data_IF_177947907279
#
_entry.id   IF_177947907279
#
_cell.length_a   1.000
_cell.length_b   1.000
_cell.length_c   1.000
_cell.angle_alpha   90.00
_cell.angle_beta   90.00
_cell.angle_gamma   90.00
#
_symmetry.space_group_name_H-M   'P 1'
#
loop_
_entity.id
_entity.type
_entity.pdbx_description
1 polymer ?
#
# COMPACT_ATOMS: atom_id res chain seq x y z
N UNK A 1 -60.89 46.96 -55.77
CA UNK A 1 -61.29 45.60 -56.55
C UNK A 1 -61.09 45.43 -57.97
N UNK A 2 -60.14 44.33 -58.08
CA UNK A 2 -59.73 43.63 -59.40
C UNK A 2 -58.72 42.55 -58.31
N UNK A 3 -58.63 41.42 -59.29
CA UNK A 3 -57.92 40.84 -60.30
C UNK A 3 -58.62 39.36 -59.92
N UNK A 4 -58.80 38.60 -60.55
CA UNK A 4 -59.03 36.94 -60.99
C UNK A 4 -57.58 36.41 -60.63
N UNK A 5 -57.62 35.41 -60.19
CA UNK A 5 -57.16 33.91 -60.75
C UNK A 5 -57.60 32.43 -60.46
N UNK A 6 -58.41 31.78 -61.23
CA UNK A 6 -58.31 30.52 -61.28
C UNK A 6 -57.25 29.65 -61.73
N UNK A 7 -56.72 28.67 -61.05
CA UNK A 7 -56.90 27.26 -61.43
C UNK A 7 -55.55 26.23 -60.79
N UNK A 8 -56.51 25.07 -60.69
CA UNK A 8 -55.88 23.35 -61.00
C UNK A 8 -54.55 23.06 -60.38
N UNK A 9 -54.84 21.62 -59.40
CA UNK A 9 -53.84 21.01 -59.23
C UNK A 9 -53.58 19.82 -58.47
N UNK A 10 -53.98 18.87 -58.79
CA UNK A 10 -53.35 17.59 -58.46
C UNK A 10 -53.78 17.03 -57.18
N UNK A 11 -53.85 15.64 -57.00
CA UNK A 11 -54.19 14.60 -55.73
C UNK A 11 -52.39 14.44 -55.63
N UNK A 12 -52.18 14.17 -54.60
CA UNK A 12 -50.69 13.30 -54.03
C UNK A 12 -51.10 12.76 -52.54
N UNK A 13 -50.75 11.43 -52.98
CA UNK A 13 -51.22 10.19 -51.87
C UNK A 13 -50.32 10.75 -50.58
N UNK A 14 -50.90 10.30 -49.29
CA UNK A 14 -50.16 10.60 -48.14
C UNK A 14 -49.15 8.99 -47.97
N UNK A 15 -47.90 9.17 -48.63
CA UNK A 15 -47.00 8.06 -47.30
C UNK A 15 -46.63 8.70 -46.43
N UNK A 16 -47.23 7.93 -44.89
CA UNK A 16 -46.31 8.32 -43.87
C UNK A 16 -45.24 6.95 -43.67
N UNK A 17 -43.80 8.14 -43.68
CA UNK A 17 -42.80 7.10 -43.96
C UNK A 17 -42.15 7.74 -42.24
N UNK A 18 -42.73 6.94 -41.09
CA UNK A 18 -41.80 6.65 -40.11
C UNK A 18 -40.49 6.50 -39.98
N UNK A 19 -39.78 7.71 -39.71
CA UNK A 19 -38.71 7.57 -39.52
C UNK A 19 -38.28 7.37 -38.15
N UNK A 20 -38.04 5.96 -37.93
CA UNK A 20 -37.03 5.15 -36.78
C UNK A 20 -35.99 5.27 -36.75
N UNK A 21 -35.61 6.71 -36.50
CA UNK A 21 -33.78 6.58 -35.98
C UNK A 21 -34.02 5.33 -34.75
N UNK A 22 -32.73 4.36 -35.71
CA UNK A 22 -32.23 3.37 -34.45
C UNK A 22 -30.87 4.03 -34.16
N UNK A 23 -31.17 4.38 -33.37
CA UNK A 23 -29.74 4.53 -32.34
C UNK A 23 -29.41 3.36 -32.16
N UNK A 24 -27.38 3.68 -32.59
CA UNK A 24 -26.79 2.74 -32.21
C UNK A 24 -26.71 2.13 -31.08
N UNK A 25 -27.29 0.72 -30.73
CA UNK A 25 -26.72 -0.09 -29.46
C UNK A 25 -25.32 0.29 -29.33
N UNK A 26 -25.18 0.91 -28.35
CA UNK A 26 -23.78 1.15 -27.61
C UNK A 26 -23.42 0.11 -27.33
N UNK A 27 -22.31 -0.52 -27.93
CA UNK A 27 -21.97 -1.88 -27.24
C UNK A 27 -21.59 -1.58 -25.41
N UNK A 28 -21.97 -2.68 -24.85
CA UNK A 28 -21.15 -2.07 -23.19
C UNK A 28 -19.90 -2.11 -23.83
N UNK A 29 -19.60 -0.74 -23.19
CA UNK A 29 -17.96 -0.46 -23.24
C UNK A 29 -17.07 -1.33 -22.59
N UNK A 30 -16.21 -2.24 -23.33
CA UNK A 30 -15.38 -3.10 -22.67
C UNK A 30 -14.78 -2.59 -21.44
N UNK A 31 -15.00 -2.75 -20.21
CA UNK A 31 -14.34 -2.30 -19.06
C UNK A 31 -12.87 -2.19 -18.70
N UNK A 32 -12.46 -0.71 -19.06
CA UNK A 32 -11.40 -0.67 -18.87
C UNK A 32 -10.43 -1.46 -17.90
N UNK A 33 -9.63 -2.76 -18.37
CA UNK A 33 -8.88 -3.50 -17.69
C UNK A 33 -8.40 -2.71 -16.57
N UNK A 34 -8.75 -2.37 -15.20
CA UNK A 34 -7.97 -2.09 -14.20
C UNK A 34 -6.30 -2.03 -14.06
N UNK A 35 -6.08 -0.59 -14.15
CA UNK A 35 -4.35 -0.63 -14.34
C UNK A 35 -3.42 -1.58 -12.79
N UNK A 36 -2.71 -2.82 -13.35
CA UNK A 36 -2.24 -3.32 -12.04
C UNK A 36 -1.76 -2.59 -11.02
N UNK A 37 -2.40 -2.82 -9.97
CA UNK A 37 -2.17 -2.53 -8.62
C UNK A 37 -0.83 -1.60 -8.16
N UNK A 38 -1.76 -0.63 -7.72
CA UNK A 38 0.00 0.35 -7.73
C UNK A 38 0.43 -0.40 -6.46
N UNK A 39 2.04 -0.47 -6.29
CA UNK A 39 3.09 -0.75 -5.53
C UNK A 39 2.86 -0.57 -4.19
N UNK A 40 1.56 0.85 -3.99
CA UNK A 40 1.23 1.13 -2.85
C UNK A 40 0.54 -0.03 -1.89
N UNK A 41 -0.28 -0.42 -2.98
CA UNK A 41 -1.17 -1.73 -2.58
C UNK A 41 -0.66 -2.90 -2.11
N UNK A 42 0.60 -2.90 -2.49
CA UNK A 42 1.34 -3.93 -2.49
C UNK A 42 1.95 -4.21 -0.87
N UNK A 43 2.66 -2.56 -0.96
CA UNK A 43 3.50 -2.10 0.59
C UNK A 43 2.93 -2.69 1.73
N UNK A 44 3.35 -3.43 2.69
CA UNK A 44 2.70 -3.61 3.87
C UNK A 44 2.79 -2.74 4.95
N UNK A 45 3.69 -0.93 4.53
CA UNK A 45 3.90 -0.59 5.63
C UNK A 45 2.75 0.15 6.26
N UNK A 46 2.28 0.55 7.16
CA UNK A 46 1.44 0.60 8.19
C UNK A 46 1.15 2.43 7.31
N UNK A 47 2.19 3.16 7.42
CA UNK A 47 2.32 4.54 7.35
C UNK A 47 2.33 4.54 5.33
N UNK A 48 2.34 3.85 4.91
CA UNK A 48 2.22 3.18 3.29
C UNK A 48 0.86 3.74 3.05
N UNK A 49 1.14 4.44 1.89
CA UNK A 49 -0.24 5.11 0.73
C UNK A 49 -1.01 3.62 0.50
N UNK A 50 -2.27 3.84 0.03
CA UNK A 50 -3.12 2.97 -0.58
C UNK A 50 -3.87 3.99 -1.73
N UNK A 51 -4.39 3.28 -2.83
CA UNK A 51 -5.58 4.31 -3.44
C UNK A 51 -5.60 3.87 -4.63
N UNK A 52 -5.82 4.45 -5.67
CA UNK A 52 -6.59 4.47 -7.24
C UNK A 52 -6.55 3.12 -7.47
N UNK A 53 -8.12 2.85 -6.23
CA UNK A 53 -8.91 1.69 -7.00
C UNK A 53 -9.84 2.02 -7.77
N UNK A 54 -9.88 3.25 -8.71
CA UNK A 54 -10.59 3.23 -9.80
C UNK A 54 -9.50 4.56 -10.51
N UNK A 55 -9.48 4.08 -11.92
CA UNK A 55 -8.56 5.08 -12.91
C UNK A 55 -9.63 6.47 -13.09
N UNK A 56 -9.14 7.24 -12.18
CA UNK A 56 -9.65 8.72 -12.28
C UNK A 56 -10.41 9.37 -11.77
N UNK A 57 -11.22 8.18 -10.77
CA UNK A 57 -12.16 8.53 -9.71
C UNK A 57 -11.25 8.19 -8.10
N UNK A 58 -10.53 7.92 -7.88
CA UNK A 58 -10.08 8.27 -6.45
C UNK A 58 -8.79 8.53 -6.86
N UNK A 59 -8.28 8.48 -4.82
CA UNK A 59 -6.82 9.09 -5.00
C UNK A 59 -6.22 8.36 -3.81
N UNK A 60 -5.39 9.22 -3.19
CA UNK A 60 -4.61 7.99 -2.39
C UNK A 60 -4.54 8.69 -0.94
N UNK A 61 -4.40 7.47 0.01
CA UNK A 61 -5.16 7.38 1.32
C UNK A 61 -3.67 7.32 2.22
N UNK A 62 -3.70 7.31 3.31
CA UNK A 62 -2.80 7.35 4.08
C UNK A 62 -3.11 5.72 4.87
N UNK A 63 -2.57 4.64 4.87
CA UNK A 63 -3.42 3.21 5.54
C UNK A 63 -3.53 3.42 7.13
N UNK A 64 -2.73 4.22 7.88
CA UNK A 64 -2.80 4.67 9.40
C UNK A 64 -3.83 5.06 9.57
N UNK A 65 -4.44 6.64 8.78
CA UNK A 65 -5.71 7.09 8.92
C UNK A 65 -6.87 5.91 8.79
N UNK A 66 -7.11 5.26 8.51
CA UNK A 66 -8.16 3.98 8.70
C UNK A 66 -7.97 2.99 9.66
N UNK A 67 -6.67 2.97 10.41
CA UNK A 67 -6.60 2.50 11.55
C UNK A 67 -7.17 3.77 12.80
N UNK A 68 -6.98 4.63 12.20
CA UNK A 68 -7.43 6.20 13.74
C UNK A 68 -8.42 5.97 13.65
N UNK A 69 -9.13 5.94 12.45
CA UNK A 69 -10.75 6.16 11.50
C UNK A 69 -11.47 4.92 12.73
N UNK A 70 -10.79 3.64 12.83
CA UNK A 70 -11.73 2.56 13.79
C UNK A 70 -11.42 2.73 15.49
N UNK A 71 -10.94 3.95 16.07
CA UNK A 71 -10.50 4.07 17.27
C UNK A 71 -9.28 3.08 17.59
N UNK A 72 -8.63 2.42 16.88
CA UNK A 72 -7.38 1.91 17.08
C UNK A 72 -6.25 2.48 16.95
N UNK A 73 -5.19 1.91 17.53
CA UNK A 73 -3.42 2.90 17.37
C UNK A 73 -2.64 1.98 16.55
N UNK A 74 -1.67 2.63 15.95
CA UNK A 74 -0.64 1.63 15.77
C UNK A 74 0.66 1.02 16.23
N UNK A 75 0.34 1.49 17.64
CA UNK A 75 0.91 0.39 18.72
C UNK A 75 0.51 -1.24 18.51
N UNK A 76 2.18 -1.66 18.26
CA UNK A 76 2.44 -2.70 17.69
C UNK A 76 1.83 -3.23 16.62
N UNK A 77 1.11 -2.34 15.54
CA UNK A 77 1.27 -2.67 14.15
C UNK A 77 2.28 -3.07 13.20
N UNK A 78 2.69 -3.72 12.74
CA UNK A 78 3.85 -4.21 12.27
C UNK A 78 3.23 -4.33 10.89
N UNK A 79 2.36 -4.46 10.08
CA UNK A 79 2.27 -4.45 8.83
C UNK A 79 0.62 -3.96 8.38
N UNK A 80 0.06 -3.19 7.74
CA UNK A 80 -1.21 -2.93 7.23
C UNK A 80 -1.30 -3.86 5.66
N UNK A 81 -2.04 -4.85 5.38
CA UNK A 81 -2.14 -5.07 3.58
C UNK A 81 -3.32 -4.76 3.38
N UNK A 82 -3.33 -4.01 2.15
CA UNK A 82 -4.49 -4.07 0.88
C UNK A 82 -5.05 -5.54 0.81
N UNK A 83 -6.17 -6.04 1.01
CA UNK A 83 -6.69 -7.18 0.97
C UNK A 83 -7.96 -6.98 -0.70
N UNK A 84 -8.68 -5.82 -0.23
CA UNK A 84 -9.11 -5.30 -1.86
C UNK A 84 -9.03 -3.85 -1.52
N UNK A 85 -9.58 -3.18 -3.02
CA UNK A 85 -8.94 -2.29 -3.37
C UNK A 85 -9.95 -1.85 -4.75
N UNK A 86 -11.05 -0.98 -4.61
CA UNK A 86 -12.07 -1.18 -5.57
C UNK A 86 -12.84 0.43 -5.69
N UNK A 87 -13.51 1.08 -6.35
CA UNK A 87 -14.33 1.97 -6.52
C UNK A 87 -15.02 2.17 -5.39
N UNK A 88 -15.49 2.86 -4.71
CA UNK A 88 -16.43 3.21 -3.58
C UNK A 88 -17.76 2.97 -4.61
N UNK A 89 -18.42 2.17 -3.68
CA UNK A 89 -19.85 1.74 -4.29
C UNK A 89 -20.99 2.30 -3.32
N UNK A 90 -20.70 3.29 -1.93
CA UNK A 90 -21.29 4.07 -1.52
C UNK A 90 -21.21 4.95 -0.33
N UNK A 91 -22.05 5.13 0.21
CA UNK A 91 -21.31 6.44 1.73
C UNK A 91 -21.54 5.27 2.59
N UNK A 92 -20.36 5.01 3.45
CA UNK A 92 -20.03 4.79 4.86
C UNK A 92 -19.35 5.38 5.60
N UNK A 93 -18.99 5.07 7.07
CA UNK A 93 -17.79 5.04 7.79
C UNK A 93 -16.53 4.42 7.74
N UNK A 94 -15.17 4.42 8.52
CA UNK A 94 -14.88 3.32 8.61
C UNK A 94 -15.03 2.20 9.55
N UNK A 95 -14.78 0.87 9.60
CA UNK A 95 -15.44 -0.05 10.92
C UNK A 95 -14.61 -1.46 10.78
N UNK A 96 -14.08 -1.50 11.80
CA UNK A 96 -13.47 -2.74 11.85
C UNK A 96 -14.80 -4.30 11.56
N UNK A 97 -14.22 -5.11 10.98
CA UNK A 97 -15.04 -6.24 10.47
C UNK A 97 -13.87 -7.65 10.84
N UNK A 98 -14.68 -8.75 10.51
CA UNK A 98 -14.05 -10.14 10.63
C UNK A 98 -12.80 -10.02 9.62
N UNK A 99 -12.07 -11.01 10.04
CA UNK A 99 -11.05 -11.28 8.93
C UNK A 99 -11.56 -12.32 8.32
N UNK A 100 -10.80 -12.77 7.08
CA UNK A 100 -10.83 -14.05 6.81
C UNK A 100 -10.34 -15.41 7.39
N UNK A 101 -11.11 -16.77 7.53
CA UNK A 101 -11.03 -17.40 8.44
C UNK A 101 -9.30 -18.00 8.00
N UNK A 102 -8.43 -18.12 9.30
CA UNK A 102 -7.06 -18.68 8.93
C UNK A 102 -5.94 -17.44 8.33
N UNK A 103 -6.48 -16.10 8.48
CA UNK A 103 -5.37 -15.59 8.04
C UNK A 103 -4.80 -15.12 9.55
N UNK A 104 -3.62 -13.95 9.26
CA UNK A 104 -2.63 -14.00 10.63
C UNK A 104 -3.36 -12.56 11.17
N UNK A 105 -3.81 -11.87 10.34
CA UNK A 105 -4.02 -10.57 10.77
C UNK A 105 -5.10 -10.60 12.26
N UNK A 106 -4.52 -9.29 13.02
CA UNK A 106 -5.34 -9.69 14.27
C UNK A 106 -7.00 -8.60 14.33
N UNK A 107 -6.75 -7.99 13.46
CA UNK A 107 -8.21 -7.47 12.89
C UNK A 107 -8.25 -6.54 11.10
N UNK A 108 -9.41 -6.68 10.37
CA UNK A 108 -9.64 -5.87 9.72
C UNK A 108 -10.68 -4.59 9.44
N UNK A 109 -10.28 -4.04 8.71
CA UNK A 109 -11.08 -2.66 8.03
C UNK A 109 -11.39 -2.65 7.13
N UNK A 110 -12.69 -2.24 7.22
CA UNK A 110 -13.67 -2.23 5.79
C UNK A 110 -13.83 -0.61 5.66
N UNK A 111 -13.67 0.16 4.29
CA UNK A 111 -14.52 1.24 4.20
C UNK A 111 -15.07 1.05 2.91
N UNK A 112 -16.30 1.05 2.82
CA UNK A 112 -16.71 1.73 1.41
C UNK A 112 -16.47 2.81 0.75
N UNK A 113 -15.94 4.03 1.80
CA UNK A 113 -16.11 5.24 0.90
C UNK A 113 -15.36 6.10 1.56
N UNK A 114 -13.69 5.99 1.56
CA UNK A 114 -13.08 6.75 2.42
C UNK A 114 -12.92 8.27 2.43
N UNK A 115 -13.82 8.39 1.82
CA UNK A 115 -13.87 9.95 0.57
C UNK A 115 -13.24 10.49 -0.13
N UNK A 116 -12.30 9.88 -0.55
CA UNK A 116 -11.28 10.29 -1.68
C UNK A 116 -11.61 8.66 -2.62
N UNK A 117 -12.84 8.15 -2.79
CA UNK A 117 -13.19 7.60 -3.69
C UNK A 117 -12.82 5.99 -3.91
N UNK A 118 -12.26 5.78 -2.80
CA UNK A 118 -12.10 4.40 -2.68
C UNK A 118 -12.89 3.51 -1.55
N UNK A 119 -13.09 2.05 -2.15
CA UNK A 119 -13.41 0.93 -1.79
C UNK A 119 -11.94 -0.11 -0.82
N UNK A 120 -12.10 -0.16 0.19
CA UNK A 120 -11.07 -0.63 0.87
C UNK A 120 -11.21 -1.51 1.47
N UNK A 121 -11.00 -3.05 1.90
CA UNK A 121 -10.36 -3.96 2.76
C UNK A 121 -8.79 -3.87 3.28
N UNK A 122 -8.95 -3.57 3.95
CA UNK A 122 -7.54 -3.96 5.22
C UNK A 122 -7.34 -5.05 6.08
N UNK A 123 -5.78 -5.84 5.95
CA UNK A 123 -5.72 -6.95 7.22
C UNK A 123 -4.36 -6.07 7.90
N UNK A 124 -4.89 -5.88 9.33
CA UNK A 124 -3.73 -5.38 10.62
C UNK A 124 -3.30 -6.36 10.78
N UNK A 125 -1.79 -6.46 10.60
CA UNK A 125 -1.06 -7.35 11.35
C UNK A 125 -0.55 -6.78 12.69
N UNK A 126 -0.60 -7.34 13.62
CA UNK A 126 0.17 -6.52 15.27
C UNK A 126 1.31 -7.88 15.68
N UNK A 127 2.33 -7.43 16.44
CA UNK A 127 3.28 -7.68 17.13
C UNK A 127 2.52 -8.95 18.21
N UNK A 128 2.59 -10.29 18.07
CA UNK A 128 2.19 -10.77 19.46
C UNK A 128 3.12 -12.22 18.94
N UNK A 129 2.36 -13.14 19.47
CA UNK A 129 2.91 -14.49 20.01
C UNK A 129 2.86 -14.91 18.02
N UNK A 130 1.80 -14.69 17.46
CA UNK A 130 1.39 -15.48 16.55
C UNK A 130 2.72 -14.79 14.91
N UNK A 131 2.95 -13.38 15.11
CA UNK A 131 4.44 -13.17 14.51
C UNK A 131 5.76 -12.55 15.18
N UNK A 132 5.66 -12.80 16.30
CA UNK A 132 7.12 -12.46 16.89
C UNK A 132 7.89 -14.14 16.68
N UNK A 133 9.06 -13.30 16.09
CA UNK A 133 10.37 -14.14 15.57
C UNK A 133 11.05 -15.24 16.37
N UNK A 134 10.64 -14.56 18.10
CA UNK A 134 11.22 -15.72 18.80
C UNK A 134 10.58 -16.77 19.60
N UNK A 135 8.92 -16.69 18.71
CA UNK A 135 8.16 -17.60 19.21
C UNK A 135 8.36 -18.94 18.74
N UNK A 136 7.87 -19.88 18.88
CA UNK A 136 7.97 -21.36 18.69
C UNK A 136 6.97 -21.23 17.17
N UNK A 137 7.31 -22.25 16.36
CA UNK A 137 6.00 -22.42 15.05
C UNK A 137 4.74 -23.06 15.59
N UNK A 138 4.07 -22.40 14.76
CA UNK A 138 2.62 -22.40 15.29
C UNK A 138 1.80 -23.65 14.71
N UNK A 139 0.92 -24.55 15.02
CA UNK A 139 0.20 -25.22 14.49
C UNK A 139 0.93 -26.55 13.54
N UNK A 140 2.16 -26.85 14.49
CA UNK A 140 2.34 -27.84 13.95
C UNK A 140 2.22 -29.26 15.12
N UNK A 141 1.89 -30.24 14.52
CA UNK A 141 1.42 -31.62 15.21
C UNK A 141 2.00 -32.19 16.21
N UNK A 142 1.01 -32.40 17.21
CA UNK A 142 1.06 -33.09 18.64
C UNK A 142 2.66 -33.52 18.91
N UNK A 143 3.67 -33.16 19.75
CA UNK A 143 4.75 -33.87 20.02
C UNK A 143 5.80 -33.44 18.78
N UNK A 144 5.89 -32.70 18.06
CA UNK A 144 6.35 -31.38 17.52
C UNK A 144 7.81 -30.85 17.98
N UNK A 145 8.89 -30.92 18.11
CA UNK A 145 10.77 -30.17 18.14
C UNK A 145 10.02 -29.38 18.06
N UNK A 146 9.61 -27.80 18.89
CA UNK A 146 9.51 -26.76 17.95
C UNK A 146 10.38 -25.75 18.34
N UNK A 147 10.74 -24.93 17.29
CA UNK A 147 11.98 -24.14 17.27
C UNK A 147 11.64 -22.20 17.04
N UNK A 148 12.46 -21.85 17.54
CA UNK A 148 12.23 -20.29 17.50
C UNK A 148 12.07 -19.97 15.64
N UNK A 149 10.86 -19.21 15.25
CA UNK A 149 10.46 -19.05 14.11
C UNK A 149 12.10 -18.25 13.67
N UNK A 150 12.84 -17.33 14.23
CA UNK A 150 13.95 -16.57 13.94
C UNK A 150 15.02 -17.93 13.20
N UNK A 151 15.59 -19.06 13.56
CA UNK A 151 15.90 -19.76 13.26
C UNK A 151 15.83 -20.46 11.71
N UNK A 152 15.01 -20.60 11.14
CA UNK A 152 14.99 -20.66 9.87
C UNK A 152 15.49 -19.56 9.12
N UNK A 153 15.26 -17.80 9.61
CA UNK A 153 15.47 -17.04 8.71
C UNK A 153 17.31 -16.90 9.15
N UNK A 154 18.17 -17.43 10.07
CA UNK A 154 19.69 -17.55 10.16
C UNK A 154 19.40 -18.47 9.31
N UNK A 155 19.05 -19.65 9.34
CA UNK A 155 19.67 -21.01 8.64
C UNK A 155 19.67 -20.49 7.45
N UNK A 156 18.49 -19.97 6.41
CA UNK A 156 18.60 -18.98 5.38
C UNK A 156 19.82 -17.90 5.05
N UNK A 157 20.20 -17.82 6.00
CA UNK A 157 21.64 -16.78 6.03
C UNK A 157 20.96 -15.20 5.54
N UNK A 158 19.72 -15.21 6.09
CA UNK A 158 19.35 -13.95 6.28
C UNK A 158 18.92 -12.93 7.41
N UNK A 159 19.24 -11.48 7.47
CA UNK A 159 19.73 -10.45 8.41
C UNK A 159 18.51 -10.56 9.35
N UNK A 160 18.84 -11.01 10.46
CA UNK A 160 17.63 -10.76 11.48
C UNK A 160 17.15 -9.30 12.07
N UNK A 161 17.80 -8.68 11.60
CA UNK A 161 17.48 -7.05 12.01
C UNK A 161 16.51 -6.69 10.93
N UNK A 162 16.27 -6.92 9.68
CA UNK A 162 15.29 -6.57 8.37
C UNK A 162 14.03 -7.75 8.69
N UNK A 163 13.74 -7.37 10.01
CA UNK A 163 12.27 -8.36 10.41
C UNK A 163 11.85 -8.01 11.29
N UNK A 164 9.91 -7.54 10.85
CA UNK A 164 9.02 -7.25 11.63
C UNK A 164 8.42 -8.30 12.53
N UNK A 165 8.33 -9.46 12.03
CA UNK A 165 7.88 -10.30 12.06
C UNK A 165 7.94 -11.81 11.49
N UNK A 166 7.55 -12.98 12.02
CA UNK A 166 7.30 -14.12 11.04
C UNK A 166 6.29 -15.06 11.60
N UNK A 167 5.47 -14.95 10.24
CA UNK A 167 4.16 -16.10 10.49
C UNK A 167 4.70 -17.57 10.40
N UNK A 168 3.66 -18.17 10.96
CA UNK A 168 4.25 -19.74 10.54
C UNK A 168 3.21 -20.11 9.35
N UNK A 169 3.05 -20.60 8.08
CA UNK A 169 2.09 -20.83 7.20
C UNK A 169 1.67 -22.36 7.21
N UNK A 170 2.92 -23.01 7.71
CA UNK A 170 2.45 -24.30 7.51
C UNK A 170 3.51 -25.09 8.51
N UNK A 171 2.88 -25.62 9.20
CA UNK A 171 4.31 -26.75 9.74
C UNK A 171 3.75 -28.57 10.06
N UNK A 172 4.38 -29.14 9.23
CA UNK A 172 4.10 -30.60 9.48
C UNK A 172 5.17 -31.64 9.73
N UNK A 173 4.98 -32.77 10.09
CA UNK A 173 6.52 -33.89 10.25
C UNK A 173 7.22 -34.29 8.65
N UNK A 174 8.27 -33.78 8.71
CA UNK A 174 9.52 -34.10 7.72
C UNK A 174 9.17 -35.40 7.24
N UNK A 175 9.05 -35.90 6.02
CA UNK A 175 9.13 -36.70 5.40
C UNK A 175 10.46 -37.55 5.14
N UNK A 176 11.33 -37.25 5.51
CA UNK A 176 12.72 -37.94 5.34
C UNK A 176 13.68 -36.94 6.69
N UNK A 177 14.28 -37.98 7.46
CA UNK A 177 15.77 -37.35 7.88
C UNK A 177 16.55 -36.86 7.18
N UNK A 178 17.10 -35.80 7.11
CA UNK A 178 18.21 -35.11 6.06
C UNK A 178 18.40 -33.78 6.95
N UNK A 179 19.32 -33.51 6.86
CA UNK A 179 20.77 -32.46 7.23
C UNK A 179 19.63 -31.08 6.53
N UNK A 180 19.58 -30.09 8.03
CA UNK A 180 19.16 -28.79 7.51
C UNK A 180 18.97 -28.26 6.43
N UNK A 181 17.93 -27.80 5.72
CA UNK A 181 18.06 -26.88 4.52
C UNK A 181 17.36 -26.02 4.30
N UNK A 182 17.49 -24.73 3.61
CA UNK A 182 16.42 -23.32 4.17
C UNK A 182 16.60 -23.48 2.70
N UNK A 183 15.56 -23.11 1.59
CA UNK A 183 15.00 -22.28 0.57
C UNK A 183 14.21 -21.44 0.62
N UNK A 184 14.66 -20.15 -0.12
CA UNK A 184 13.28 -19.62 -0.75
C UNK A 184 12.20 -20.48 -1.04
N UNK A 185 10.70 -20.05 -0.83
CA UNK A 185 9.71 -20.50 -1.23
C UNK A 185 8.78 -19.59 -2.00
N UNK A 186 7.57 -20.05 -2.96
CA UNK A 186 6.95 -18.96 -2.98
C UNK A 186 5.92 -18.69 -1.71
N UNK A 187 5.44 -17.31 -1.53
CA UNK A 187 4.22 -17.00 -0.92
C UNK A 187 2.99 -17.57 -1.38
N UNK A 188 2.31 -17.30 -0.15
CA UNK A 188 0.57 -17.85 -0.57
C UNK A 188 0.58 -17.03 -1.92
N UNK A 189 -0.72 -17.06 -2.71
CA UNK A 189 -1.29 -16.31 -3.59
C UNK A 189 -2.20 -15.38 -3.54
N UNK A 190 -2.09 -14.11 -4.00
CA UNK A 190 -3.08 -12.97 -3.40
C UNK A 190 -2.46 -12.10 -2.40
N UNK A 191 -2.96 -11.06 -1.51
CA UNK A 191 -2.66 -10.05 -1.00
C UNK A 191 -2.33 -10.50 0.56
N UNK A 192 -0.72 -10.80 0.69
CA UNK A 192 -0.06 -10.89 1.84
C UNK A 192 1.02 -9.96 2.47
N UNK A 193 1.41 -9.58 3.84
CA UNK A 193 2.62 -9.09 4.21
C UNK A 193 3.99 -9.10 4.79
N UNK A 194 4.16 -10.00 3.18
CA UNK A 194 5.24 -11.38 3.49
C UNK A 194 6.12 -10.46 2.49
N UNK A 195 7.74 -9.94 3.16
CA UNK A 195 8.76 -9.34 1.87
C UNK A 195 9.26 -11.25 0.85
N UNK A 196 9.19 -11.83 1.50
CA UNK A 196 9.37 -13.62 1.45
C UNK A 196 8.70 -14.48 2.04
N UNK A 197 9.04 -15.68 1.50
CA UNK A 197 9.04 -16.85 2.10
C UNK A 197 9.88 -18.24 2.02
N UNK A 198 10.05 -18.75 3.30
CA UNK A 198 11.72 -19.61 3.36
C UNK A 198 10.58 -20.98 3.51
N UNK A 199 11.19 -21.84 3.28
CA UNK A 199 10.76 -23.50 3.59
C UNK A 199 12.03 -24.29 3.83
N UNK A 200 11.65 -24.79 4.85
CA UNK A 200 12.51 -25.89 5.22
C UNK A 200 12.09 -27.44 5.72
N UNK A 201 12.79 -28.10 4.41
CA UNK A 201 11.78 -29.67 4.65
C UNK A 201 12.17 -30.22 5.52
N UNK A 202 13.36 -30.19 6.52
CA UNK A 202 13.53 -30.31 7.69
C UNK A 202 14.15 -28.90 7.87
N UNK A 203 13.66 -28.62 9.37
CA UNK A 203 14.23 -27.89 10.10
C UNK A 203 15.71 -28.25 10.93
N UNK A 204 15.99 -29.69 11.20
CA UNK A 204 16.96 -30.07 12.00
C UNK A 204 15.99 -30.73 13.78
N UNK A 205 14.69 -30.45 13.27
CA UNK A 205 14.30 -30.99 14.23
C UNK A 205 12.96 -32.01 14.05
N UNK A 206 13.19 -32.30 12.94
CA UNK A 206 11.73 -33.12 12.39
C UNK A 206 10.71 -32.49 11.67
N UNK A 207 10.73 -30.83 11.57
CA UNK A 207 9.40 -30.38 11.05
C UNK A 207 10.04 -29.87 9.17
N UNK A 208 8.93 -30.25 8.85
CA UNK A 208 8.56 -29.08 7.80
C UNK A 208 7.81 -27.83 7.65
N UNK A 209 8.83 -26.81 7.69
CA UNK A 209 7.96 -25.65 8.12
C UNK A 209 8.27 -24.77 6.82
N UNK A 210 6.81 -23.67 6.21
CA UNK A 210 7.11 -22.70 5.72
C UNK A 210 6.83 -21.70 6.64
N UNK A 211 7.45 -20.75 6.15
CA UNK A 211 7.29 -19.03 7.00
C UNK A 211 6.94 -18.21 6.01
N UNK A 212 6.08 -17.10 6.27
CA UNK A 212 5.75 -15.67 5.60
C UNK A 212 6.90 -14.72 6.50
N UNK A 213 7.97 -13.95 6.01
CA UNK A 213 9.06 -13.43 6.47
C UNK A 213 8.17 -11.70 6.46
N UNK A 214 7.54 -10.87 7.45
CA UNK A 214 7.36 -9.57 7.51
C UNK A 214 8.38 -8.98 7.66
N UNK A 215 8.83 -8.55 6.08
CA UNK A 215 10.31 -7.78 6.21
C UNK A 215 9.77 -6.09 7.27
N UNK A 216 11.11 -5.62 8.03
CA UNK A 216 11.51 -4.48 8.62
C UNK A 216 11.12 -3.23 8.00
N UNK A 217 10.05 -3.51 6.61
CA UNK A 217 10.03 -2.41 5.76
C UNK A 217 8.44 -1.07 6.24
N UNK A 218 8.75 -0.72 7.51
CA UNK A 218 7.59 -0.47 7.89
C UNK A 218 8.07 1.31 8.17
N UNK A 219 7.56 1.98 8.46
CA UNK A 219 7.28 3.44 8.36
C UNK A 219 8.73 4.10 8.31
N UNK A 220 9.75 2.92 9.34
CA UNK A 220 10.85 3.92 9.03
C UNK A 220 11.51 3.05 8.25
N UNK A 221 11.58 2.11 7.73
CA UNK A 221 12.56 1.47 6.81
C UNK A 221 13.63 2.34 5.84
N UNK A 222 14.40 2.73 6.24
CA UNK A 222 15.30 3.43 5.07
C UNK A 222 15.34 3.16 3.44
N UNK A 223 14.67 1.30 3.41
CA UNK A 223 14.93 0.89 2.27
C UNK A 223 13.55 0.63 1.48
N UNK A 224 11.97 0.79 2.51
CA UNK A 224 11.21 1.18 1.80
C UNK A 224 10.92 2.31 0.44
N UNK A 225 9.79 2.05 -0.10
CA UNK A 225 9.43 2.85 -1.28
C UNK A 225 9.07 3.78 -0.89
N UNK A 226 9.08 5.19 -1.94
CA UNK A 226 8.35 5.97 -1.75
C UNK A 226 8.39 7.00 -3.75
N UNK A 227 7.27 7.29 -4.12
CA UNK A 227 7.27 7.85 -5.33
C UNK A 227 5.89 8.18 -5.55
N UNK A 228 5.17 8.53 -6.75
CA UNK A 228 3.86 8.36 -7.07
C UNK A 228 3.08 9.28 -6.08
N UNK A 229 3.30 10.42 -5.99
CA UNK A 229 2.66 10.73 -4.97
C UNK A 229 1.44 11.67 -5.19
N UNK A 230 0.67 11.23 -6.44
CA UNK A 230 -0.56 11.91 -6.64
C UNK A 230 -1.44 11.39 -7.71
N UNK A 231 -2.61 11.59 -8.23
CA UNK A 231 -3.74 10.38 -8.57
C UNK A 231 -3.62 10.57 -10.55
N UNK A 232 -3.40 11.84 -10.65
CA UNK A 232 -3.00 12.42 -11.87
C UNK A 232 -1.11 12.75 -12.08
N UNK A 233 -0.93 11.85 -12.37
CA UNK A 233 0.70 12.06 -11.99
C UNK A 233 1.44 13.17 -13.51
N UNK A 234 0.83 12.74 -15.01
CA UNK A 234 1.46 13.73 -15.66
C UNK A 234 0.63 14.91 -15.22
N UNK A 235 -0.84 15.14 -14.78
CA UNK A 235 -1.41 16.81 -15.03
C UNK A 235 -0.33 17.31 -13.65
N UNK A 236 0.26 16.76 -12.62
CA UNK A 236 1.15 17.48 -11.99
C UNK A 236 2.84 17.52 -12.19
N UNK A 237 3.21 16.93 -13.30
CA UNK A 237 4.56 17.09 -13.53
C UNK A 237 5.10 16.03 -12.56
N UNK A 238 4.54 15.08 -11.93
CA UNK A 238 5.26 13.65 -11.55
C UNK A 238 5.49 12.54 -12.21
N UNK A 239 6.75 12.19 -12.45
CA UNK A 239 6.91 11.07 -13.42
C UNK A 239 6.51 9.64 -12.39
N UNK A 240 6.16 8.65 -13.05
CA UNK A 240 5.78 7.02 -12.53
C UNK A 240 6.92 6.61 -11.95
N UNK A 241 6.59 5.95 -11.20
CA UNK A 241 7.68 4.73 -10.80
C UNK A 241 8.17 5.28 -8.96
N UNK A 242 8.84 4.27 -8.37
CA UNK A 242 8.91 4.18 -7.57
C UNK A 242 10.62 3.87 -7.25
N UNK A 243 10.77 4.72 -5.68
CA UNK A 243 12.40 4.88 -5.68
C UNK A 243 12.36 4.45 -3.73
N UNK A 244 13.97 3.86 -3.69
CA UNK A 244 13.61 3.99 -2.23
C UNK A 244 13.93 5.20 -1.24
N UNK A 245 13.51 4.89 -0.08
CA UNK A 245 13.44 6.24 0.84
C UNK A 245 14.94 6.55 1.31
N UNK A 246 16.30 6.01 1.15
CA UNK A 246 17.11 6.13 1.40
C UNK A 246 17.87 7.15 -0.19
N UNK A 247 17.00 6.83 -1.05
CA UNK A 247 17.13 7.77 -1.93
C UNK A 247 17.07 9.51 -1.79
N UNK A 248 16.21 9.53 -0.74
CA UNK A 248 15.93 11.35 -0.04
C UNK A 248 16.91 11.56 0.38
N UNK A 249 17.86 10.55 1.27
CA UNK A 249 19.32 11.00 2.15
C UNK A 249 19.84 11.06 1.19
N UNK A 250 20.57 10.67 0.13
CA UNK A 250 21.54 10.78 -0.85
C UNK A 250 21.38 11.69 -1.42
N UNK A 251 20.15 12.07 -2.19
CA UNK A 251 20.10 13.78 -2.71
C UNK A 251 19.80 14.60 -2.09
N UNK A 252 19.86 14.88 -0.75
CA UNK A 252 20.34 15.97 -0.18
C UNK A 252 21.66 15.65 0.28
N UNK A 253 22.75 14.99 -0.06
CA UNK A 253 24.01 15.33 0.26
C UNK A 253 24.30 14.20 1.52
N UNK A 254 23.73 13.57 1.87
CA UNK A 254 23.91 12.45 3.13
C UNK A 254 24.32 10.96 3.24
N UNK A 255 24.75 10.29 3.98
CA UNK A 255 25.06 9.21 3.98
C UNK A 255 24.09 8.09 4.54
N UNK A 256 23.91 7.42 4.01
CA UNK A 256 23.44 6.34 4.14
C UNK A 256 23.57 5.08 5.62
N UNK A 257 25.11 5.15 5.86
CA UNK A 257 25.62 3.91 6.39
C UNK A 257 25.25 4.04 8.37
N UNK A 258 25.00 5.35 8.54
CA UNK A 258 24.22 5.75 9.57
C UNK A 258 23.45 5.74 9.92
N UNK A 259 22.47 5.17 9.05
CA UNK A 259 20.80 5.71 8.87
C UNK A 259 20.33 4.85 9.67
N UNK A 260 19.05 4.46 10.77
CA UNK A 260 18.37 4.26 11.78
C UNK A 260 16.51 3.71 10.91
N UNK A 261 16.16 5.03 10.77
CA UNK A 261 15.05 4.95 10.43
C UNK A 261 14.95 6.66 9.16
N UNK A 262 13.95 6.30 8.01
CA UNK A 262 13.20 7.13 7.11
C UNK A 262 11.42 7.14 7.31
N UNK A 263 11.22 7.87 7.75
CA UNK A 263 9.51 8.00 7.78
C UNK A 263 8.81 8.92 7.25
N UNK A 264 8.29 8.35 6.09
CA UNK A 264 7.36 9.07 4.86
C UNK A 264 6.19 9.95 5.97
N UNK A 265 6.49 11.30 6.15
CA UNK A 265 5.10 11.70 6.65
C UNK A 265 4.43 12.58 5.49
N UNK A 266 4.55 12.89 4.34
CA UNK A 266 4.09 13.55 3.02
C UNK A 266 4.29 13.13 2.11
N UNK A 267 3.61 12.98 0.83
CA UNK A 267 4.01 12.57 -0.32
C UNK A 267 2.83 13.33 -1.07
N UNK A 268 2.96 14.41 -1.74
CA UNK A 268 2.20 14.76 -2.61
C UNK A 268 2.75 15.60 -4.03
N UNK A 269 1.60 16.02 -4.73
CA UNK A 269 2.22 16.99 -6.05
C UNK A 269 3.09 18.21 -5.07
N UNK A 270 3.92 19.29 -6.05
CA UNK A 270 4.09 20.39 -5.14
C UNK A 270 3.21 21.38 -5.46
N UNK A 271 1.54 21.22 -6.18
CA UNK A 271 0.71 22.02 -5.94
C UNK A 271 0.17 21.99 -5.24
N UNK A 272 -0.23 20.67 -4.30
CA UNK A 272 -0.89 20.30 -2.84
C UNK A 272 -0.31 20.82 -1.69
N UNK A 273 1.15 21.23 -1.59
CA UNK A 273 1.43 21.74 -0.36
C UNK A 273 1.81 23.46 -0.77
N UNK A 274 1.44 23.89 -1.82
CA UNK A 274 1.62 25.59 -2.25
C UNK A 274 3.16 25.45 -2.07
N UNK A 275 3.27 27.23 -2.37
CA UNK A 275 4.76 27.79 -2.93
C UNK A 275 5.64 27.61 -1.68
N UNK A 276 5.82 27.90 -0.80
CA UNK A 276 6.22 27.48 0.24
C UNK A 276 7.08 26.17 0.51
N UNK A 277 6.93 24.99 -0.22
CA UNK A 277 7.49 23.50 -0.27
C UNK A 277 8.54 24.25 -1.10
N UNK A 278 10.16 23.57 -1.11
CA UNK A 278 11.01 24.10 -1.40
C UNK A 278 10.87 23.07 -3.31
N UNK A 279 11.59 24.24 -4.11
CA UNK A 279 11.79 23.57 -5.51
C UNK A 279 12.46 22.32 -5.64
N UNK A 280 13.62 22.11 -4.65
CA UNK A 280 14.35 20.89 -4.76
C UNK A 280 14.35 20.16 -3.24
N UNK A 281 14.64 18.95 -2.70
CA UNK A 281 14.52 18.25 -1.56
C UNK A 281 15.69 19.23 -1.07
N UNK A 282 15.44 19.74 0.60
CA UNK A 282 16.55 19.77 1.67
C UNK A 282 16.51 19.28 2.93
N UNK A 283 17.74 19.06 3.66
CA UNK A 283 17.58 18.49 4.80
C UNK A 283 17.82 19.90 5.92
N UNK A 284 16.62 20.19 6.71
CA UNK A 284 16.44 20.98 7.69
C UNK A 284 16.36 19.93 9.09
N UNK A 285 16.52 21.12 10.59
CA UNK A 285 16.31 20.69 11.31
C UNK A 285 14.56 20.17 11.33
N UNK A 286 14.18 19.24 12.14
CA UNK A 286 12.60 18.77 12.20
C UNK A 286 11.86 20.29 12.81
N UNK A 287 12.85 20.29 13.94
CA UNK A 287 11.96 21.66 14.90
C UNK A 287 11.79 23.19 14.08
N UNK A 288 12.68 23.33 13.11
CA UNK A 288 12.70 24.43 12.07
C UNK A 288 11.21 24.25 11.35
N UNK A 289 11.10 23.29 10.13
CA UNK A 289 9.70 22.47 10.19
C UNK A 289 8.71 22.91 10.87
N UNK A 290 8.72 22.21 12.16
CA UNK A 290 7.50 22.56 13.12
C UNK A 290 7.06 24.46 13.42
N UNK A 291 8.29 24.89 13.26
CA UNK A 291 7.96 26.11 13.77
C UNK A 291 7.35 27.12 12.41
N UNK A 292 7.95 26.63 11.42
CA UNK A 292 6.84 26.94 10.25
C UNK A 292 5.26 26.53 9.84
N UNK A 293 5.10 25.52 10.63
CA UNK A 293 3.63 24.83 10.58
C UNK A 293 4.26 23.79 9.60
N UNK A 294 5.17 23.17 9.08
CA UNK A 294 4.77 22.07 8.25
C UNK A 294 5.23 20.59 9.27
N UNK A 295 5.72 20.56 9.91
CA UNK A 295 5.34 19.28 10.92
C UNK A 295 4.69 20.03 12.72
N UNK A 296 4.27 18.70 13.13
CA UNK A 296 3.58 18.63 14.29
C UNK A 296 5.02 18.93 15.21
N UNK A 297 4.90 19.83 16.19
CA UNK A 297 5.69 19.72 16.96
C UNK A 297 6.78 18.73 18.18
N UNK A 298 5.73 17.75 18.25
CA UNK A 298 5.50 16.53 19.06
C UNK A 298 6.50 15.27 18.32
N UNK A 299 6.24 15.50 16.53
CA UNK A 299 6.48 14.42 15.60
C UNK A 299 8.26 15.24 15.76
N UNK A 300 8.16 16.55 15.77
CA UNK A 300 9.44 17.11 15.40
C UNK A 300 10.58 16.61 16.32
N UNK A 301 9.92 16.18 17.77
CA UNK A 301 11.40 15.71 18.63
C UNK A 301 11.29 14.45 18.33
N UNK A 302 11.26 13.34 17.14
CA UNK A 302 11.35 12.13 17.60
C UNK A 302 12.87 11.82 16.34
N UNK A 303 13.13 12.88 16.03
CA UNK A 303 13.89 12.72 14.60
C UNK A 303 15.27 13.32 14.82
N UNK A 304 16.14 13.52 13.86
CA UNK A 304 17.57 13.94 14.09
C UNK A 304 17.61 15.06 13.20
N UNK A 305 17.01 14.43 11.89
CA UNK A 305 16.99 16.32 10.82
C UNK A 305 15.76 15.19 9.65
N UNK A 306 14.94 16.50 9.02
CA UNK A 306 13.93 16.14 8.63
C UNK A 306 14.53 16.37 6.78
N UNK A 307 13.97 15.84 5.85
CA UNK A 307 14.06 15.97 4.23
C UNK A 307 12.94 16.41 4.24
N UNK A 308 12.99 17.86 3.21
CA UNK A 308 11.55 18.22 2.85
C UNK A 308 11.67 18.97 1.58
N UNK A 309 10.69 19.37 0.57
CA UNK A 309 11.19 19.60 -1.05
C UNK A 309 10.34 18.87 -1.78
N UNK A 310 10.88 18.98 -3.37
CA UNK A 310 10.69 18.34 -4.22
C UNK A 310 11.68 17.58 -5.26
N UNK A 311 11.52 15.89 -4.99
CA UNK A 311 12.34 15.22 -5.50
C UNK A 311 13.02 15.38 -7.22
N UNK A 312 13.68 15.08 -7.70
CA UNK A 312 13.91 14.78 -9.30
C UNK A 312 12.91 14.47 -10.45
N UNK A 313 11.88 13.59 -9.42
CA UNK A 313 10.82 12.86 -10.20
C UNK A 313 9.28 13.91 -9.89
N UNK A 314 9.30 15.23 -9.53
CA UNK A 314 7.99 16.01 -9.17
C UNK A 314 7.49 15.93 -7.71
N UNK A 315 8.26 14.85 -7.05
CA UNK A 315 7.34 14.15 -5.37
C UNK A 315 7.78 15.39 -4.77
N UNK A 316 6.48 15.96 -4.38
CA UNK A 316 6.89 16.82 -2.77
C UNK A 316 6.48 16.11 -1.74
N UNK A 317 7.70 15.95 -0.75
CA UNK A 317 8.02 15.23 -0.06
C UNK A 317 8.30 15.69 1.30
N UNK A 318 7.67 15.05 2.38
CA UNK A 318 8.59 15.23 3.97
C UNK A 318 8.54 14.23 4.82
N UNK A 319 9.96 14.09 5.17
CA UNK A 319 10.15 12.60 5.74
C UNK A 319 10.87 12.82 7.29
N UNK A 320 11.07 12.31 8.34
CA UNK A 320 11.38 12.60 9.05
C UNK A 320 12.49 11.10 9.14
N UNK A 321 14.07 11.38 9.50
CA UNK A 321 15.04 10.93 9.79
C UNK A 321 15.72 10.63 10.91
N UNK A 322 15.83 9.18 11.34
CA UNK A 322 16.92 8.98 12.76
C UNK A 322 18.24 8.47 11.85
N UNK A 323 19.09 8.16 12.77
CA UNK A 323 20.62 7.90 12.68
C UNK A 323 20.58 6.84 13.83
N UNK A 324 21.72 5.51 13.78
CA UNK A 324 21.80 4.97 14.87
C UNK A 324 23.16 6.21 15.46
#
# INVERSE_FOLDING_TARGET
MRVHQMSTGALAAAHAAALLALAPAQAPGAAAALPPPTEWNESPDPDGLYGYCEPGGSALGAKSGQVYGVGETLAQVIAIKVLSCRPYTGGGPTFKVPCPRGTPYAYCVANDNDGIGNDIYFGILKADATTDPNAPYAGCPAGARLKPKLDIVRLAGRDPTRINGIVTLSCRAAVAPGSASVAVADCPAGPHPYAYCLRASNDGAGNDVTVGVVGANGPGDPHALYGECNTQFAAYGIQPGFRPKTSLVTAVGRSIRSLRSIDLMGCNARSGWGPAMPAKLEARSCVYLSSIGWMNPLLARRYDYCIWGVDARGNAVLAGVNKR
#
